data_IF_170396011986
#
_entry.id   IF_170396011986
#
_cell.length_a   1.000
_cell.length_b   1.000
_cell.length_c   1.000
_cell.angle_alpha   90.00
_cell.angle_beta   90.00
_cell.angle_gamma   90.00
#
_symmetry.space_group_name_H-M   'P 1'
#
loop_
_entity.id
_entity.type
_entity.pdbx_description
1 polymer ?
#
# COMPACT_ATOMS: atom_id res chain seq x y z
N UNK A 1 38.37 -2.37 -35.95
CA UNK A 1 38.54 -2.28 -34.20
C UNK A 1 38.31 -1.18 -33.57
N UNK A 2 36.70 -1.04 -33.44
CA UNK A 2 36.18 -0.18 -32.83
C UNK A 2 35.35 -0.07 -31.61
N UNK A 3 35.72 -0.16 -30.40
CA UNK A 3 34.93 -0.61 -29.57
C UNK A 3 33.50 0.22 -29.32
N UNK A 4 32.94 -0.34 -29.00
CA UNK A 4 31.12 0.22 -28.47
C UNK A 4 31.18 0.26 -27.09
N UNK A 5 31.14 1.93 -26.43
CA UNK A 5 31.37 1.73 -25.35
C UNK A 5 29.75 1.50 -24.94
N UNK A 6 29.68 0.89 -23.76
CA UNK A 6 28.42 0.16 -23.10
C UNK A 6 28.11 1.53 -22.31
N UNK A 7 26.81 2.77 -22.76
CA UNK A 7 26.53 4.02 -21.93
C UNK A 7 25.35 3.07 -21.34
N UNK A 8 25.59 2.54 -19.57
CA UNK A 8 25.15 2.33 -19.01
C UNK A 8 23.73 3.24 -18.49
N UNK A 9 22.47 3.23 -19.11
CA UNK A 9 21.28 4.16 -18.91
C UNK A 9 20.81 3.85 -17.46
N UNK A 10 21.59 4.08 -16.59
CA UNK A 10 21.05 4.14 -15.47
C UNK A 10 19.83 5.52 -15.22
N UNK A 11 18.75 4.72 -15.29
CA UNK A 11 17.56 5.70 -14.90
C UNK A 11 16.02 5.57 -15.54
N UNK A 12 15.70 3.83 -15.69
CA UNK A 12 14.18 3.11 -15.71
C UNK A 12 13.94 2.82 -13.97
N UNK A 13 13.23 4.05 -13.87
CA UNK A 13 12.86 3.72 -12.24
C UNK A 13 11.63 2.66 -12.38
N UNK A 14 12.05 1.75 -11.81
CA UNK A 14 10.94 0.84 -11.46
C UNK A 14 9.96 1.34 -10.89
N UNK A 15 8.54 1.58 -11.93
CA UNK A 15 7.13 1.88 -11.36
C UNK A 15 6.92 0.40 -10.14
N UNK A 16 7.41 0.92 -8.85
CA UNK A 16 6.63 0.17 -8.04
C UNK A 16 5.75 0.84 -7.09
N UNK A 17 4.40 0.40 -7.07
CA UNK A 17 2.96 0.07 -6.52
C UNK A 17 3.14 -0.79 -5.91
N UNK A 18 4.39 -0.70 -4.83
CA UNK A 18 3.70 -1.20 -3.20
C UNK A 18 2.47 -0.42 -2.82
N UNK A 19 1.31 -1.69 -2.35
CA UNK A 19 0.29 -1.28 -1.39
C UNK A 19 1.19 -1.89 -0.32
N UNK A 20 1.30 -0.50 0.54
CA UNK A 20 1.68 -0.93 1.80
C UNK A 20 2.28 0.23 2.64
N UNK A 21 1.45 0.91 3.68
CA UNK A 21 1.55 2.30 4.38
C UNK A 21 2.99 1.72 5.89
N UNK A 22 3.52 3.20 5.32
CA UNK A 22 4.53 3.21 6.86
C UNK A 22 5.41 4.50 6.26
N UNK A 23 4.86 5.74 7.07
CA UNK A 23 5.75 6.19 7.81
C UNK A 23 6.52 7.23 7.49
N UNK A 24 6.63 8.66 7.44
CA UNK A 24 7.54 9.70 7.69
C UNK A 24 7.47 10.28 8.84
N UNK A 25 7.77 10.71 9.76
CA UNK A 25 8.44 11.68 10.68
C UNK A 25 9.15 13.03 10.38
N UNK A 26 8.51 14.07 10.96
CA UNK A 26 9.25 15.56 10.81
C UNK A 26 8.45 16.06 12.26
N UNK A 27 9.30 16.46 12.98
CA UNK A 27 9.17 17.56 14.04
C UNK A 27 9.41 19.24 13.95
N UNK A 28 8.02 19.12 14.32
CA UNK A 28 8.15 20.74 14.25
C UNK A 28 7.63 21.47 15.63
N UNK A 29 7.91 22.13 16.78
CA UNK A 29 7.58 22.31 18.44
C UNK A 29 6.34 23.37 18.26
N UNK A 30 5.90 22.74 19.39
CA UNK A 30 4.44 23.82 20.16
C UNK A 30 4.40 25.50 20.20
N UNK A 31 2.95 25.40 20.34
CA UNK A 31 2.62 25.57 22.00
C UNK A 31 1.42 25.02 22.64
N UNK A 32 1.64 25.11 23.55
CA UNK A 32 0.46 24.38 24.59
C UNK A 32 -1.17 25.83 24.75
N UNK A 33 -2.22 25.58 24.35
CA UNK A 33 -3.44 26.50 24.84
C UNK A 33 -3.85 25.53 25.58
N UNK A 34 -4.81 25.52 26.51
CA UNK A 34 -5.92 25.05 27.31
C UNK A 34 -7.02 24.30 26.57
N UNK A 35 -7.20 23.09 27.46
CA UNK A 35 -8.46 22.60 27.62
C UNK A 35 -10.00 23.06 27.88
N UNK A 36 -10.16 22.90 26.70
CA UNK A 36 -11.97 23.06 27.04
C UNK A 36 -12.99 22.11 26.60
N UNK A 37 -13.37 21.49 27.16
CA UNK A 37 -14.42 20.45 26.67
C UNK A 37 -15.59 20.32 26.44
N UNK A 38 -15.64 20.82 25.35
CA UNK A 38 -16.39 21.02 23.67
C UNK A 38 -17.05 19.56 23.95
N UNK A 39 -18.70 19.18 24.47
CA UNK A 39 -19.28 18.32 23.64
C UNK A 39 -19.57 18.37 22.35
N UNK A 40 -18.98 17.62 21.60
CA UNK A 40 -19.00 17.84 19.86
C UNK A 40 -20.43 17.76 19.16
N UNK A 41 -21.08 18.37 18.70
CA UNK A 41 -22.20 17.85 17.82
C UNK A 41 -21.59 17.22 17.11
N UNK A 42 -22.61 16.26 16.37
CA UNK A 42 -21.91 15.80 14.94
C UNK A 42 -21.61 16.72 14.25
N UNK A 43 -20.31 16.35 13.59
CA UNK A 43 -19.88 17.61 12.34
C UNK A 43 -21.01 17.69 11.34
N UNK A 44 -21.39 18.93 10.95
CA UNK A 44 -21.68 19.38 9.99
C UNK A 44 -20.97 18.87 9.10
N UNK A 45 -21.96 18.55 8.12
CA UNK A 45 -21.42 18.19 7.05
C UNK A 45 -19.78 18.92 6.26
N UNK A 46 -18.93 18.63 6.93
CA UNK A 46 -17.80 19.64 6.29
C UNK A 46 -17.64 18.94 4.89
N UNK A 47 -16.97 19.79 3.83
CA UNK A 47 -17.18 19.55 2.69
C UNK A 47 -16.15 18.42 2.53
N UNK A 48 -16.51 17.44 1.34
CA UNK A 48 -15.71 16.64 1.24
C UNK A 48 -14.20 16.16 1.10
N UNK A 49 -13.51 17.77 0.69
CA UNK A 49 -12.19 17.83 0.99
C UNK A 49 -11.80 17.81 2.37
N UNK A 50 -12.61 18.40 2.65
CA UNK A 50 -12.50 18.54 4.49
C UNK A 50 -12.21 17.39 5.44
N UNK A 51 -13.30 16.76 4.68
CA UNK A 51 -13.23 15.18 5.16
C UNK A 51 -12.17 14.16 5.17
N UNK A 52 -11.77 14.23 3.63
CA UNK A 52 -10.53 13.61 3.09
C UNK A 52 -9.16 14.40 3.50
N UNK A 53 -9.05 15.50 3.83
CA UNK A 53 -8.19 16.27 4.73
C UNK A 53 -8.05 15.51 6.02
N UNK A 54 -8.94 15.51 6.55
CA UNK A 54 -9.02 14.99 7.84
C UNK A 54 -8.60 13.21 7.86
N UNK A 55 -9.03 12.80 7.25
CA UNK A 55 -9.20 11.91 7.20
C UNK A 55 -7.10 11.38 6.86
N UNK A 56 -6.63 11.74 6.09
CA UNK A 56 -4.99 11.80 5.74
C UNK A 56 -4.52 12.55 7.08
N UNK A 57 -4.65 13.34 8.02
CA UNK A 57 -4.52 13.60 8.80
C UNK A 57 -3.90 12.21 10.09
N UNK A 58 -5.44 11.75 10.02
CA UNK A 58 -5.61 10.47 11.18
C UNK A 58 -4.77 9.51 10.30
N UNK A 59 -4.55 9.21 9.40
CA UNK A 59 -3.74 8.10 8.44
C UNK A 59 -2.64 8.31 9.03
N UNK A 60 -1.78 9.69 8.99
CA UNK A 60 -0.25 10.16 9.12
C UNK A 60 -0.69 9.65 10.80
N UNK A 61 -1.09 10.70 11.88
CA UNK A 61 -0.86 10.00 12.79
C UNK A 61 -0.70 8.22 13.48
N UNK A 62 -1.59 8.04 12.58
CA UNK A 62 -1.56 6.20 12.79
C UNK A 62 -0.18 5.55 12.58
N UNK A 63 0.25 6.22 11.74
CA UNK A 63 1.35 5.35 10.67
C UNK A 63 2.42 5.82 11.77
N UNK A 64 2.60 6.54 12.88
CA UNK A 64 3.83 7.22 13.80
C UNK A 64 3.68 5.78 15.01
N UNK A 65 2.81 4.95 15.24
CA UNK A 65 2.79 4.48 16.14
C UNK A 65 1.64 3.17 15.41
N UNK A 66 2.53 2.24 15.37
CA UNK A 66 2.26 1.06 14.67
C UNK A 66 2.84 0.03 15.38
N UNK A 67 2.09 -0.99 16.00
CA UNK A 67 2.12 -2.38 16.27
C UNK A 67 2.52 -3.71 15.56
N UNK A 68 3.04 -4.21 15.54
CA UNK A 68 3.82 -5.35 14.73
C UNK A 68 2.52 -6.58 15.03
N UNK A 69 2.29 -7.22 13.42
CA UNK A 69 1.98 -8.32 13.66
C UNK A 69 1.58 -9.56 12.86
N UNK A 70 1.21 -10.65 12.94
CA UNK A 70 1.74 -12.01 12.40
C UNK A 70 0.04 -11.77 11.40
N UNK A 71 0.14 -12.46 10.62
CA UNK A 71 -1.37 -12.45 9.88
C UNK A 71 -0.66 -13.50 8.68
N UNK A 72 -2.19 -14.06 7.92
CA UNK A 72 -2.56 -14.46 6.60
C UNK A 72 -2.50 -13.74 5.90
N UNK A 73 -1.94 -13.87 4.39
CA UNK A 73 -1.99 -13.54 3.34
C UNK A 73 -2.33 -14.65 2.38
N UNK A 74 -3.43 -14.42 1.37
CA UNK A 74 -3.77 -15.18 0.14
C UNK A 74 -3.33 -14.08 -0.68
N UNK A 75 -2.32 -14.01 -1.82
CA UNK A 75 -1.82 -13.70 -2.52
C UNK A 75 -1.74 -14.82 -4.06
N UNK A 76 -2.18 -13.99 -5.14
CA UNK A 76 -2.07 -14.15 -6.80
C UNK A 76 -1.56 -12.82 -7.67
N UNK A 77 -0.34 -12.60 -7.36
CA UNK A 77 0.47 -11.80 -8.26
C UNK A 77 1.53 -11.98 -9.34
N UNK A 78 2.23 -11.18 -10.09
CA UNK A 78 3.47 -11.53 -10.47
C UNK A 78 4.82 -11.63 -9.85
N UNK A 79 4.74 -11.98 -8.81
CA UNK A 79 5.37 -12.53 -7.31
C UNK A 79 5.60 -13.76 -7.44
N UNK A 80 4.31 -14.25 -7.40
CA UNK A 80 3.51 -15.36 -7.01
C UNK A 80 3.63 -16.31 -8.72
N UNK A 81 4.10 -15.88 -10.04
CA UNK A 81 4.31 -16.36 -10.93
C UNK A 81 2.52 -16.74 -11.24
N UNK A 82 1.37 -15.90 -10.44
CA UNK A 82 0.21 -15.92 -10.95
C UNK A 82 -0.38 -17.14 -10.55
N UNK A 83 0.67 -18.05 -9.40
CA UNK A 83 0.01 -18.78 -8.06
C UNK A 83 -1.10 -18.36 -7.16
N UNK A 84 -1.77 -19.16 -6.43
CA UNK A 84 -2.56 -18.28 -5.55
C UNK A 84 -1.65 -18.49 -4.34
N UNK A 85 -0.93 -18.02 -3.68
CA UNK A 85 -0.49 -18.38 -2.68
C UNK A 85 -0.96 -18.36 -1.08
N UNK A 86 -1.15 -19.01 -0.23
CA UNK A 86 -1.25 -18.80 1.60
C UNK A 86 -0.21 -18.72 2.18
N UNK A 87 0.16 -17.47 2.65
CA UNK A 87 1.90 -17.38 3.54
C UNK A 87 1.26 -17.12 4.79
N UNK A 88 2.03 -17.29 5.96
CA UNK A 88 1.63 -16.58 7.28
C UNK A 88 3.28 -15.50 7.03
N UNK A 89 2.58 -13.93 7.53
CA UNK A 89 3.57 -12.63 7.41
C UNK A 89 3.66 -12.68 9.27
N UNK A 90 5.04 -12.45 9.28
CA UNK A 90 5.67 -11.83 10.73
C UNK A 90 5.84 -10.33 10.37
N UNK A 91 5.58 -9.41 10.90
CA UNK A 91 5.88 -7.96 11.37
C UNK A 91 6.98 -7.91 11.69
N UNK A 92 8.25 -7.42 11.41
CA UNK A 92 9.98 -6.97 11.77
C UNK A 92 10.35 -5.30 12.00
N UNK A 93 11.08 -4.65 12.69
CA UNK A 93 11.88 -3.84 12.52
C UNK A 93 12.46 -3.92 10.99
N UNK A 94 13.31 -4.99 10.61
CA UNK A 94 13.88 -5.49 9.79
C UNK A 94 13.14 -5.39 8.03
N UNK A 95 11.79 -5.98 7.85
CA UNK A 95 10.62 -6.25 7.01
C UNK A 95 9.88 -7.37 7.48
N UNK A 96 9.26 -7.83 6.84
CA UNK A 96 7.93 -8.60 7.08
C UNK A 96 8.71 -10.12 6.48
N UNK A 97 8.59 -10.65 7.39
CA UNK A 97 8.75 -12.57 7.26
C UNK A 97 7.62 -13.06 7.02
N UNK A 98 8.04 -13.64 5.69
CA UNK A 98 7.21 -14.47 5.02
C UNK A 98 7.42 -15.94 5.18
N UNK A 99 6.29 -17.14 5.75
CA UNK A 99 6.26 -18.07 5.09
C UNK A 99 5.08 -19.14 4.41
N UNK A 100 5.59 -19.58 3.39
CA UNK A 100 4.37 -20.05 2.26
C UNK A 100 3.91 -21.59 3.12
N UNK A 101 2.73 -21.80 2.41
CA UNK A 101 1.83 -22.86 3.67
C UNK A 101 1.17 -23.85 2.78
N UNK A 102 0.69 -22.86 1.52
CA UNK A 102 0.17 -23.61 0.72
C UNK A 102 -0.19 -22.60 -0.81
N UNK A 103 0.12 -23.66 -2.09
CA UNK A 103 -0.36 -22.80 -3.26
C UNK A 103 -1.26 -23.78 -4.16
N UNK A 104 -1.94 -22.62 -4.91
CA UNK A 104 -3.02 -23.56 -5.43
C UNK A 104 -4.01 -23.89 -4.63
N UNK A 105 -4.46 -23.64 -3.28
CA UNK A 105 -5.37 -24.27 -2.08
C UNK A 105 -4.68 -25.67 -1.78
N UNK A 106 -3.67 -25.86 -2.45
CA UNK A 106 -2.86 -27.34 -2.06
C UNK A 106 -1.91 -26.71 -0.57
N UNK A 107 -1.89 -28.14 0.34
CA UNK A 107 -0.45 -28.32 1.29
C UNK A 107 0.46 -28.23 0.25
N UNK A 108 1.66 -27.67 0.46
CA UNK A 108 2.81 -28.01 -0.01
C UNK A 108 3.46 -29.51 0.53
N UNK A 109 4.58 -30.23 -0.94
CA UNK A 109 5.10 -31.02 -0.91
C UNK A 109 6.33 -31.16 0.30
N UNK A 110 6.80 -32.09 0.95
CA UNK A 110 7.42 -32.33 1.82
C UNK A 110 9.39 -31.72 1.55
N UNK A 111 9.65 -32.10 0.15
CA UNK A 111 10.69 -30.90 -0.39
C UNK A 111 10.36 -29.33 -0.53
N UNK A 112 9.17 -29.13 -0.85
CA UNK A 112 8.73 -27.94 -0.87
C UNK A 112 9.10 -26.44 0.18
N UNK A 113 8.13 -27.75 1.45
CA UNK A 113 8.48 -27.47 2.84
C UNK A 113 9.93 -27.16 3.11
N UNK A 114 10.63 -28.40 2.97
CA UNK A 114 12.11 -28.21 3.19
C UNK A 114 13.20 -26.90 2.44
N UNK A 115 12.52 -26.90 1.43
CA UNK A 115 13.26 -25.59 0.58
C UNK A 115 12.53 -24.07 0.88
N UNK A 116 11.36 -23.98 1.68
CA UNK A 116 11.12 -22.93 2.39
C UNK A 116 11.88 -22.50 3.57
N UNK A 117 12.04 -23.76 4.24
CA UNK A 117 12.68 -23.87 5.67
C UNK A 117 14.28 -23.06 5.23
N UNK A 118 14.79 -23.93 4.53
CA UNK A 118 16.15 -23.38 4.03
C UNK A 118 16.11 -21.85 3.39
N UNK A 119 15.17 -21.38 3.07
CA UNK A 119 14.79 -19.94 2.50
C UNK A 119 14.69 -19.55 4.05
N UNK A 120 14.02 -19.65 4.85
CA UNK A 120 13.60 -19.11 6.05
C UNK A 120 15.32 -19.14 6.84
N UNK A 121 15.98 -19.87 7.04
CA UNK A 121 17.48 -20.18 7.79
C UNK A 121 18.44 -19.48 6.93
N UNK A 122 18.18 -19.15 5.63
CA UNK A 122 19.33 -18.06 4.81
C UNK A 122 18.63 -16.70 5.62
N UNK A 123 17.92 -16.54 5.72
CA UNK A 123 17.00 -14.84 6.08
C UNK A 123 17.96 -14.92 7.63
N UNK A 124 17.78 -15.99 8.53
CA UNK A 124 18.19 -15.94 9.97
C UNK A 124 20.31 -15.86 9.76
N UNK A 125 20.54 -16.24 9.06
CA UNK A 125 21.64 -16.38 9.04
C UNK A 125 22.31 -14.91 7.88
N UNK A 126 22.00 -13.89 7.45
CA UNK A 126 21.91 -12.70 7.11
C UNK A 126 21.31 -11.75 7.38
N UNK A 127 20.62 -11.47 8.33
CA UNK A 127 19.44 -10.63 8.46
C UNK A 127 19.80 -9.28 7.86
N UNK A 128 21.30 -8.81 7.76
CA UNK A 128 21.01 -7.23 7.16
C UNK A 128 20.63 -7.74 5.91
N UNK A 129 21.23 -8.72 5.26
CA UNK A 129 20.89 -8.82 3.47
C UNK A 129 19.30 -8.54 3.54
N UNK A 130 18.95 -9.46 4.71
CA UNK A 130 17.23 -9.39 4.39
C UNK A 130 16.57 -7.98 4.83
N UNK A 131 17.47 -7.17 5.65
CA UNK A 131 16.65 -5.83 5.70
C UNK A 131 17.16 -4.90 4.87
N UNK A 132 18.49 -4.63 3.82
CA UNK A 132 18.56 -4.18 2.55
C UNK A 132 17.50 -4.39 1.47
N UNK A 133 17.25 -5.96 1.27
CA UNK A 133 16.58 -6.12 0.33
C UNK A 133 14.75 -5.39 0.30
N UNK A 134 14.22 -5.95 2.03
CA UNK A 134 13.38 -5.29 2.66
C UNK A 134 12.83 -3.88 2.58
N UNK A 135 13.99 -2.67 2.57
CA UNK A 135 14.20 -1.29 2.47
C UNK A 135 13.82 -1.01 1.25
N UNK A 136 13.60 -1.56 -0.10
CA UNK A 136 12.81 -1.45 -1.33
C UNK A 136 11.61 -1.21 -1.48
N UNK A 137 10.92 -2.37 -0.52
CA UNK A 137 9.31 -2.19 -0.59
C UNK A 137 9.15 -0.92 0.86
N UNK A 138 9.64 -0.81 1.66
CA UNK A 138 9.68 0.34 2.63
C UNK A 138 9.97 1.59 1.56
N UNK A 139 10.29 1.75 1.12
CA UNK A 139 10.55 2.77 0.03
C UNK A 139 9.28 3.31 -0.70
N UNK A 140 8.68 2.12 -1.36
CA UNK A 140 7.37 1.89 -2.37
C UNK A 140 6.53 2.11 -1.20
N UNK A 141 6.24 1.93 0.25
CA UNK A 141 5.25 2.41 0.99
C UNK A 141 5.25 3.47 1.41
N UNK A 142 6.66 4.17 1.49
CA UNK A 142 6.47 5.72 1.68
C UNK A 142 6.01 6.08 0.95
N UNK A 143 6.81 5.87 -0.80
CA UNK A 143 5.84 5.98 -1.86
C UNK A 143 4.86 6.90 -1.84
N UNK A 144 3.98 5.41 -2.07
CA UNK A 144 2.94 5.79 -2.00
C UNK A 144 1.96 6.17 -1.42
N UNK A 145 2.21 6.45 -0.33
CA UNK A 145 1.79 7.50 1.02
C UNK A 145 2.45 8.49 0.64
N UNK A 146 3.33 9.04 0.39
CA UNK A 146 3.29 10.67 -0.55
C UNK A 146 2.56 10.77 -1.47
N UNK A 147 1.68 10.04 -2.08
CA UNK A 147 0.85 10.37 -3.23
C UNK A 147 -0.44 10.28 -2.90
N UNK A 148 -0.83 9.87 -1.64
CA UNK A 148 -2.19 9.93 -1.12
C UNK A 148 -2.31 11.60 -0.09
N UNK A 149 -0.85 12.26 0.02
CA UNK A 149 -1.45 13.50 0.70
C UNK A 149 -1.57 14.32 -0.55
N UNK A 150 -1.70 14.00 -2.23
CA UNK A 150 -1.93 14.75 -3.31
C UNK A 150 -3.41 15.07 -3.53
N UNK A 151 -4.37 13.42 -2.69
CA UNK A 151 -5.83 13.71 -3.07
C UNK A 151 -6.50 15.41 -3.32
N UNK A 152 -5.92 15.59 -2.28
CA UNK A 152 -6.93 17.63 -1.60
C UNK A 152 -6.61 18.11 -3.30
N UNK A 153 -5.35 17.90 -3.36
CA UNK A 153 -4.83 19.05 -4.65
C UNK A 153 -5.15 18.45 -5.98
N UNK A 154 -5.33 17.32 -6.38
CA UNK A 154 -4.80 16.80 -7.40
C UNK A 154 -6.32 16.06 -8.34
N UNK A 155 -7.48 16.32 -7.07
CA UNK A 155 -8.90 15.32 -7.32
C UNK A 155 -10.26 16.63 -6.66
N UNK A 156 -11.16 16.31 -7.63
CA UNK A 156 -12.21 17.17 -7.28
C UNK A 156 -13.19 16.16 -6.62
N UNK A 157 -14.05 16.50 -5.56
CA UNK A 157 -14.68 15.55 -5.12
C UNK A 157 -15.93 16.12 -5.01
N UNK A 158 -17.10 14.69 -5.30
CA UNK A 158 -18.23 14.79 -5.13
C UNK A 158 -18.74 15.01 -3.76
N UNK A 159 -20.28 14.88 -4.05
CA UNK A 159 -21.14 14.75 -2.57
C UNK A 159 -20.82 14.11 -1.72
N UNK A 160 -20.79 14.02 -0.53
CA UNK A 160 -20.86 13.16 0.81
C UNK A 160 -21.54 12.35 0.72
N UNK A 161 -22.43 11.35 0.30
CA UNK A 161 -23.17 9.92 1.28
C UNK A 161 -22.72 9.58 2.27
N UNK A 162 -23.74 9.33 2.98
CA UNK A 162 -23.49 8.42 4.70
C UNK A 162 -24.68 7.48 4.31
N UNK A 163 -23.74 6.42 4.35
CA UNK A 163 -24.59 5.24 4.35
C UNK A 163 -23.84 4.11 5.32
N UNK A 164 -24.57 3.37 6.20
CA UNK A 164 -23.93 2.57 7.40
C UNK A 164 -22.71 2.70 8.14
N UNK A 165 -22.50 3.77 8.73
CA UNK A 165 -21.63 4.51 9.49
C UNK A 165 -20.49 5.22 8.20
N UNK A 166 -20.45 4.77 6.87
CA UNK A 166 -18.93 5.19 5.99
C UNK A 166 -19.79 6.81 5.41
N UNK A 167 -19.30 7.31 5.19
CA UNK A 167 -18.84 8.35 4.22
C UNK A 167 -18.65 8.14 2.73
N UNK A 168 -19.60 7.68 1.91
CA UNK A 168 -18.83 7.44 0.61
C UNK A 168 -18.65 8.71 -0.03
N UNK A 169 -17.48 8.60 -0.59
CA UNK A 169 -16.96 10.55 -1.57
C UNK A 169 -16.74 9.73 -2.94
N UNK A 170 -16.97 9.69 -4.20
CA UNK A 170 -16.59 10.17 -5.31
C UNK A 170 -15.67 11.11 -5.64
N UNK A 171 -14.22 10.81 -6.47
CA UNK A 171 -13.55 11.59 -6.98
C UNK A 171 -12.94 11.60 -8.31
N UNK A 172 -12.57 12.74 -8.70
CA UNK A 172 -11.88 12.49 -10.26
C UNK A 172 -11.06 13.52 -10.63
N UNK A 173 -10.07 13.45 -11.49
CA UNK A 173 -9.01 14.45 -11.90
C UNK A 173 -9.69 16.05 -11.54
N UNK A 174 -8.35 16.63 -10.87
CA UNK A 174 -8.79 17.86 -11.01
C UNK A 174 -7.92 18.38 -12.34
N UNK A 175 -8.84 19.39 -13.40
CA UNK A 175 -7.96 19.75 -14.43
C UNK A 175 -7.57 21.39 -14.26
N UNK A 176 -7.43 21.89 -12.99
CA UNK A 176 -6.20 22.47 -12.58
C UNK A 176 -5.10 22.34 -11.94
N UNK A 177 -4.75 20.97 -11.64
CA UNK A 177 -3.71 20.13 -10.92
C UNK A 177 -2.30 19.71 -12.31
N UNK A 178 -1.45 20.48 -11.96
CA UNK A 178 -0.21 19.57 -12.80
C UNK A 178 0.65 18.40 -12.26
N UNK A 179 0.43 17.70 -12.75
CA UNK A 179 1.49 16.37 -11.94
C UNK A 179 2.85 16.86 -12.60
N UNK A 180 3.61 17.06 -11.57
CA UNK A 180 5.48 16.88 -11.50
C UNK A 180 5.92 15.60 -11.93
N UNK A 181 5.99 14.66 -11.38
CA UNK A 181 6.17 13.22 -12.01
C UNK A 181 5.51 12.36 -12.95
N UNK A 182 6.04 11.26 -13.22
CA UNK A 182 4.84 10.22 -14.38
C UNK A 182 3.77 9.46 -13.21
N UNK A 183 4.46 8.99 -11.83
CA UNK A 183 3.63 8.33 -11.06
C UNK A 183 2.09 9.52 -10.61
N UNK A 184 2.22 10.87 -10.23
CA UNK A 184 1.26 12.06 -9.84
C UNK A 184 0.53 11.77 -11.48
N UNK A 185 0.79 12.07 -12.70
CA UNK A 185 0.24 11.58 -13.92
C UNK A 185 -0.74 10.34 -13.96
N UNK A 186 0.20 8.74 -13.61
CA UNK A 186 -0.61 7.18 -13.22
C UNK A 186 -1.80 7.85 -12.64
N UNK A 187 -1.58 8.30 -11.45
CA UNK A 187 -2.76 8.74 -10.27
C UNK A 187 -3.93 9.71 -11.09
N UNK A 188 -3.41 10.67 -11.27
CA UNK A 188 -4.58 12.03 -11.44
C UNK A 188 -4.96 11.48 -13.15
N UNK A 189 -4.86 10.39 -13.42
CA UNK A 189 -5.26 9.80 -14.55
C UNK A 189 -6.82 9.18 -14.23
N UNK A 190 -6.73 8.95 -13.01
CA UNK A 190 -7.78 7.43 -12.72
C UNK A 190 -9.38 8.61 -11.83
N UNK A 191 -9.69 8.07 -11.76
CA UNK A 191 -11.07 8.40 -10.99
C UNK A 191 -12.05 7.01 -10.75
N UNK A 192 -12.44 7.58 -9.00
CA UNK A 192 -13.00 6.10 -8.65
C UNK A 192 -13.75 7.16 -6.92
N UNK A 193 -13.82 6.06 -5.88
CA UNK A 193 -14.48 6.53 -5.16
C UNK A 193 -13.32 5.94 -3.74
N UNK A 194 -14.10 6.67 -2.55
CA UNK A 194 -13.55 5.94 -1.45
C UNK A 194 -14.83 6.00 -0.12
N UNK A 195 -14.63 4.95 0.70
CA UNK A 195 -15.52 5.15 2.15
C UNK A 195 -14.29 5.31 3.51
N UNK A 196 -14.77 6.44 3.68
CA UNK A 196 -14.09 6.37 4.89
C UNK A 196 -15.45 6.08 5.92
N UNK A 197 -14.48 5.45 7.29
CA UNK A 197 -15.32 5.19 8.98
C UNK A 197 -16.13 6.38 8.83
N UNK A 198 -16.59 6.61 9.22
CA UNK A 198 -18.06 8.43 9.56
C UNK A 198 -17.11 8.42 11.11
N UNK A 199 -16.95 7.91 11.94
CA UNK A 199 -16.65 7.91 13.40
C UNK A 199 -14.84 8.16 13.65
N UNK A 200 -14.21 7.05 13.07
CA UNK A 200 -12.87 6.51 13.01
C UNK A 200 -12.36 8.04 12.13
N UNK A 201 -12.82 8.22 11.24
CA UNK A 201 -12.39 9.22 10.30
C UNK A 201 -11.07 8.69 9.44
N UNK A 202 -10.91 7.38 8.89
CA UNK A 202 -10.49 6.35 8.87
C UNK A 202 -10.37 5.95 7.63
N UNK A 203 -9.71 5.54 6.70
CA UNK A 203 -10.09 5.33 5.00
C UNK A 203 -10.28 3.60 5.58
N UNK A 204 -11.44 3.09 5.09
CA UNK A 204 -11.79 1.93 4.95
C UNK A 204 -11.76 1.20 3.47
N UNK A 205 -12.03 1.97 2.67
CA UNK A 205 -12.38 1.52 0.90
C UNK A 205 -11.60 2.50 0.45
N UNK A 206 -10.65 2.63 -0.81
CA UNK A 206 -10.57 3.20 -1.90
C UNK A 206 -10.39 2.44 -3.32
N UNK A 207 -10.64 2.75 -3.91
CA UNK A 207 -10.66 2.26 -5.46
C UNK A 207 -11.04 3.41 -6.67
N UNK A 208 -10.04 2.99 -7.70
CA UNK A 208 -9.89 3.73 -8.94
C UNK A 208 -10.09 3.19 -10.18
N UNK A 209 -10.15 3.85 -11.56
CA UNK A 209 -10.17 3.25 -12.37
C UNK A 209 -9.60 4.46 -13.35
N UNK A 210 -8.43 3.71 -14.52
CA UNK A 210 -8.43 4.70 -15.74
C UNK A 210 -8.92 5.18 -16.41
N UNK A 211 -10.00 5.39 -17.12
CA UNK A 211 -11.00 6.55 -17.77
C UNK A 211 -10.37 5.85 -19.02
N UNK A 212 -9.61 6.66 -19.50
CA UNK A 212 -8.53 6.89 -20.99
C UNK A 212 -7.49 6.57 -20.54
N UNK A 213 -6.87 5.90 -21.97
CA UNK A 213 -5.39 6.05 -21.86
C UNK A 213 -4.36 7.11 -21.46
N UNK A 214 -3.63 6.82 -20.54
CA UNK A 214 -2.40 7.75 -19.88
C UNK A 214 -1.49 8.04 -20.48
N UNK A 215 -0.82 9.33 -21.49
CA UNK A 215 0.40 8.97 -22.23
C UNK A 215 1.59 9.31 -21.87
N UNK A 216 2.60 9.12 -21.22
CA UNK A 216 3.86 9.81 -21.11
C UNK A 216 4.69 9.92 -22.02
N UNK A 217 5.11 11.13 -22.02
CA UNK A 217 5.98 11.31 -23.45
C UNK A 217 5.74 12.03 -24.91
N UNK A 218 4.79 11.90 -24.73
CA UNK A 218 3.41 12.07 -26.01
C UNK A 218 3.39 10.84 -26.29
N UNK A 219 3.52 9.38 -25.65
CA UNK A 219 3.25 8.32 -25.88
C UNK A 219 4.59 7.48 -26.02
N UNK A 220 5.22 8.23 -25.87
CA UNK A 220 6.87 7.39 -26.92
C UNK A 220 7.22 6.68 -25.54
N UNK A 221 7.86 7.30 -24.31
CA UNK A 221 8.24 6.75 -23.45
C UNK A 221 6.91 5.66 -22.47
N UNK A 222 6.09 5.92 -22.51
CA UNK A 222 5.16 4.68 -21.92
C UNK A 222 3.38 5.30 -22.44
N UNK A 223 2.90 4.16 -22.43
CA UNK A 223 1.22 4.79 -22.77
C UNK A 223 0.36 3.40 -21.45
N UNK A 224 -0.38 3.75 -20.09
CA UNK A 224 -0.85 3.02 -19.00
C UNK A 224 -2.46 3.51 -19.70
N UNK A 225 -2.87 1.88 -20.13
CA UNK A 225 -4.16 1.57 -20.81
C UNK A 225 -5.59 2.08 -20.07
N UNK A 226 -6.18 2.62 -20.99
CA UNK A 226 -7.57 2.73 -20.22
C UNK A 226 -8.27 1.31 -19.36
N UNK A 227 -9.01 0.93 -18.27
CA UNK A 227 -9.09 0.09 -17.94
C UNK A 227 -8.58 -0.34 -16.59
N UNK A 228 -7.16 0.22 -16.49
CA UNK A 228 -6.33 -0.24 -15.42
C UNK A 228 -6.42 0.22 -14.27
N UNK A 229 -6.89 -0.31 -13.20
CA UNK A 229 -7.15 -0.26 -11.72
C UNK A 229 -6.42 -0.57 -10.47
N UNK A 230 -7.06 -0.25 -9.65
CA UNK A 230 -6.67 -0.59 -8.37
C UNK A 230 -8.08 -0.53 -7.45
N UNK A 231 -7.73 -1.28 -5.98
CA UNK A 231 -8.62 -1.32 -5.26
C UNK A 231 -7.62 -1.77 -3.78
N UNK A 232 -8.27 -0.57 -2.88
CA UNK A 232 -7.69 -1.13 -1.06
C UNK A 232 -8.64 -1.35 -0.56
N UNK A 233 -8.85 -2.15 0.24
CA UNK A 233 -9.44 -2.03 1.77
C UNK A 233 -8.67 -2.12 3.09
N UNK A 234 -9.37 -1.70 4.14
CA UNK A 234 -8.66 -1.82 5.48
C UNK A 234 -9.43 -1.74 6.57
N UNK A 235 -9.78 -2.42 7.59
CA UNK A 235 -10.47 -2.45 8.90
C UNK A 235 -9.67 -2.67 9.74
N UNK A 236 -10.67 -2.51 10.95
CA UNK A 236 -10.23 -2.42 12.16
C UNK A 236 -9.21 -3.77 12.83
N UNK A 237 -8.65 -3.73 13.69
CA UNK A 237 -8.22 -4.58 14.41
C UNK A 237 -9.25 -5.12 15.74
N UNK A 238 -9.47 -6.66 15.64
CA UNK A 238 -10.72 -6.94 16.57
C UNK A 238 -10.15 -7.02 17.79
N UNK A 239 -8.96 -7.11 18.00
CA UNK A 239 -8.22 -7.54 19.67
C UNK A 239 -8.16 -5.91 20.68
N UNK A 240 -7.85 -4.94 19.93
CA UNK A 240 -7.61 -3.69 21.19
C UNK A 240 -8.47 -2.91 20.60
N UNK A 241 -8.16 -2.22 22.51
CA UNK A 241 -9.05 -1.03 23.44
C UNK A 241 -8.62 0.32 22.03
N UNK A 242 -8.08 -0.20 21.46
CA UNK A 242 -7.22 1.25 20.11
C UNK A 242 -7.36 0.54 18.80
N UNK A 243 -8.23 0.25 18.25
CA UNK A 243 -7.59 -0.94 16.86
C UNK A 243 -6.83 0.08 15.93
N UNK A 244 -6.58 -0.86 15.55
CA UNK A 244 -5.58 0.17 14.45
C UNK A 244 -5.86 -0.73 12.83
N UNK A 245 -5.79 0.24 11.77
CA UNK A 245 -6.65 -0.45 10.74
C UNK A 245 -5.61 -0.60 9.99
N UNK A 246 -5.67 -2.13 9.40
CA UNK A 246 -4.96 -3.10 8.77
C UNK A 246 -5.20 -3.36 7.36
N UNK A 247 -4.52 -3.25 5.98
CA UNK A 247 -4.75 -3.59 4.86
C UNK A 247 -5.48 -5.31 4.66
N UNK A 248 -6.70 -5.46 4.26
CA UNK A 248 -7.18 -6.56 4.49
C UNK A 248 -7.35 -7.16 2.62
N UNK A 249 -7.46 -5.65 1.88
CA UNK A 249 -7.42 -6.64 0.27
C UNK A 249 -6.62 -5.53 0.07
N UNK A 250 -6.16 -5.89 -0.75
CA UNK A 250 -5.48 -5.28 -2.44
C UNK A 250 -6.18 -5.72 -3.45
N UNK A 251 -5.84 -5.32 -4.31
CA UNK A 251 -6.14 -5.64 -5.97
C UNK A 251 -5.91 -4.54 -7.05
N UNK A 252 -5.02 -5.12 -8.15
CA UNK A 252 -4.76 -4.15 -8.93
C UNK A 252 -4.84 -4.75 -10.24
N UNK A 253 -4.96 -4.06 -11.20
CA UNK A 253 -4.68 -4.23 -12.48
C UNK A 253 -4.40 -3.22 -13.58
N UNK A 254 -2.78 -3.12 -13.43
CA UNK A 254 -2.35 -2.43 -14.37
C UNK A 254 -1.78 -2.85 -15.91
N UNK A 255 -2.45 -1.86 -16.75
CA UNK A 255 -1.54 -2.54 -17.93
C UNK A 255 -1.32 -1.46 -18.65
N UNK A 256 -0.48 -1.35 -19.37
CA UNK A 256 0.47 -0.52 -20.32
C UNK A 256 1.62 -0.96 -20.98
N UNK A 257 2.29 -0.16 -21.58
CA UNK A 257 3.50 -0.10 -22.61
C UNK A 257 4.42 1.20 -22.32
N UNK A 258 5.77 0.43 -22.27
CA UNK A 258 6.68 1.44 -21.95
C UNK A 258 7.97 1.31 -23.11
N UNK A 259 8.74 1.97 -23.10
CA UNK A 259 9.83 2.55 -24.11
C UNK A 259 10.25 1.11 -25.12
N UNK A 260 9.93 0.84 -26.43
CA UNK A 260 10.33 0.11 -26.95
C UNK A 260 9.67 -1.17 -26.78
N UNK A 261 8.24 -1.03 -26.71
CA UNK A 261 7.01 -1.76 -26.59
C UNK A 261 7.25 -2.88 -25.57
N UNK A 262 8.13 -2.39 -24.39
CA UNK A 262 8.17 -3.35 -23.47
C UNK A 262 6.86 -3.40 -22.45
N UNK A 263 5.54 -4.76 -22.40
CA UNK A 263 4.94 -4.09 -21.74
C UNK A 263 4.92 -4.07 -20.38
N UNK A 264 4.26 -3.56 -19.95
CA UNK A 264 4.03 -2.71 -18.62
C UNK A 264 2.60 -3.36 -17.87
N UNK A 265 2.59 -5.01 -17.22
CA UNK A 265 1.45 -5.74 -16.23
C UNK A 265 1.80 -5.31 -15.42
N UNK A 266 0.83 -5.45 -14.28
CA UNK A 266 0.82 -5.92 -12.89
C UNK A 266 -0.27 -6.26 -12.20
N UNK A 267 -0.70 -7.59 -12.14
CA UNK A 267 -1.52 -7.73 -11.68
C UNK A 267 -1.16 -8.36 -10.42
N UNK A 268 -2.17 -7.63 -9.17
CA UNK A 268 -1.93 -8.19 -7.50
C UNK A 268 -3.90 -8.29 -6.98
N UNK A 269 -4.13 -9.70 -7.06
CA UNK A 269 -4.76 -10.04 -5.68
C UNK A 269 -4.35 -10.54 -4.37
N UNK A 270 -4.43 -9.81 -3.15
CA UNK A 270 -3.96 -10.02 -1.86
C UNK A 270 -5.41 -9.88 -1.00
N UNK A 271 -5.29 -11.02 0.26
CA UNK A 271 -6.89 -10.88 1.14
C UNK A 271 -5.49 -10.85 2.21
N UNK A 272 -5.55 -10.13 3.25
CA UNK A 272 -4.83 -10.48 4.69
C UNK A 272 -6.08 -10.61 5.67
N UNK A 273 -5.99 -11.29 6.65
CA UNK A 273 -6.73 -12.03 7.64
C UNK A 273 -6.00 -12.20 8.53
N UNK A 274 -6.70 -12.62 9.74
CA UNK A 274 -6.10 -13.19 10.69
C UNK A 274 -5.27 -12.26 11.80
N UNK A 275 -5.53 -10.69 12.10
CA UNK A 275 -4.62 -10.17 12.99
C UNK A 275 -4.12 -10.32 14.33
N UNK A 276 -3.03 -10.70 14.44
CA UNK A 276 -2.47 -11.21 16.02
C UNK A 276 -0.97 -10.46 16.32
N UNK A 277 -1.76 -9.48 17.22
CA UNK A 277 -0.41 -8.40 17.52
C UNK A 277 0.65 -9.31 18.38
N UNK A 278 1.94 -8.77 18.14
CA UNK A 278 3.14 -9.53 18.57
C UNK A 278 3.98 -8.20 19.20
N UNK A 279 5.03 -8.49 19.64
CA UNK A 279 6.45 -7.82 20.04
C UNK A 279 6.44 -7.09 18.57
N UNK A 280 7.24 -5.49 19.33
CA UNK A 280 7.11 -4.76 18.16
C UNK A 280 9.23 -5.01 18.01
N UNK A 281 9.70 -5.60 18.93
CA UNK A 281 11.24 -5.67 19.25
C UNK A 281 11.36 -6.84 18.58
N UNK A 282 10.79 -7.75 18.34
CA UNK A 282 10.86 -8.90 17.44
C UNK A 282 12.22 -8.98 16.68
N UNK A 283 13.64 -10.00 16.75
CA UNK A 283 14.05 -10.18 16.22
C UNK A 283 13.63 -10.92 14.78
N UNK A 284 14.81 -11.03 13.52
CA UNK A 284 14.23 -12.23 12.35
C UNK A 284 14.18 -13.35 12.96
N UNK A 285 14.96 -13.86 13.42
CA UNK A 285 15.12 -15.54 13.70
C UNK A 285 13.68 -15.63 14.73
N UNK A 286 13.58 -14.52 15.93
CA UNK A 286 12.15 -15.57 16.56
C UNK A 286 10.87 -14.93 15.55
N UNK A 287 10.71 -14.09 14.66
CA UNK A 287 9.73 -14.10 13.60
C UNK A 287 9.99 -15.08 12.49
N UNK A 288 10.94 -15.91 12.60
CA UNK A 288 11.30 -16.92 11.56
C UNK A 288 10.67 -17.86 12.30
N UNK A 289 11.01 -18.26 14.11
CA UNK A 289 10.13 -19.13 14.69
C UNK A 289 8.87 -18.93 15.09
N UNK A 290 8.14 -18.02 14.88
CA UNK A 290 6.70 -17.83 15.14
C UNK A 290 5.80 -17.97 13.25
N UNK A 291 6.42 -17.81 12.13
CA UNK A 291 5.95 -18.45 10.86
C UNK A 291 6.23 -19.68 10.94
N UNK A 292 7.08 -20.15 11.47
CA UNK A 292 7.05 -21.70 11.18
C UNK A 292 6.21 -22.61 12.42
N UNK A 293 5.61 -22.01 13.34
CA UNK A 293 4.79 -22.58 13.95
C UNK A 293 2.78 -22.83 13.63
#
# INVERSE_FOLDING_TARGET
>A
MREIRKMEVHGVAKIYWAAGCSMLCLMLASPLIGAGASTAAPPEAGSAKQIVATMLVNENVAAQHRDHYVYLSKERSDRTGGHLWMEKLVETNAGKVRMLLAEDGQPLSAERIAQERGRLAGIVADPAAFQRRSQALKDDELHARTMLTLLPKAFLFGDVREQDGELLIDFRPNPEYEPQSLEERVLHGMSGSMMIDAKAMRLHHIEGRMPTDVSIGFGLLATIHAGSSFATSRDPTSNSATPEWKTTLIDSAIDGRAILFKAIARNEHAEHSNFIRVANDLSVAQAVAIAEQ
#
